data_IF_323271454570
#
_entry.id   IF_323271454570
#
_cell.length_a   1.000
_cell.length_b   1.000
_cell.length_c   1.000
_cell.angle_alpha   90.00
_cell.angle_beta   90.00
_cell.angle_gamma   90.00
#
_symmetry.space_group_name_H-M   'P 1'
#
loop_
_entity.id
_entity.type
_entity.pdbx_description
1 polymer ?
#
# COMPACT_ATOMS: atom_id res chain seq x y z
N UNK A 1 10.38 4.98 6.93
CA UNK A 1 9.50 5.19 5.75
C UNK A 1 9.94 3.87 4.63
N UNK A 2 8.67 3.09 3.79
CA UNK A 2 9.67 1.95 3.49
C UNK A 2 9.08 1.89 2.03
N UNK A 3 9.82 1.11 1.16
CA UNK A 3 9.34 0.84 -0.33
C UNK A 3 8.39 -0.17 -0.12
N UNK A 4 7.52 -0.71 -0.70
CA UNK A 4 7.00 -1.90 -1.01
C UNK A 4 7.00 -2.45 -2.62
N UNK A 5 7.30 -3.83 -2.22
CA UNK A 5 6.88 -4.48 -3.00
C UNK A 5 6.49 -5.80 -3.61
N UNK A 6 5.96 -5.98 -5.23
CA UNK A 6 4.99 -7.06 -5.43
C UNK A 6 5.68 -8.53 -5.68
N UNK A 7 5.38 -9.07 -4.74
CA UNK A 7 6.36 -10.58 -5.05
C UNK A 7 6.40 -11.05 -6.32
N UNK A 8 4.80 -11.16 -7.01
CA UNK A 8 4.62 -11.97 -7.77
C UNK A 8 5.05 -11.16 -9.75
N UNK A 9 4.76 -9.83 -9.28
CA UNK A 9 4.66 -8.72 -10.48
C UNK A 9 6.32 -8.36 -10.80
N UNK A 10 6.92 -7.63 -9.32
CA UNK A 10 8.39 -7.36 -8.95
C UNK A 10 8.07 -5.52 -9.29
N UNK A 11 6.59 -5.23 -9.36
CA UNK A 11 6.26 -3.86 -8.95
C UNK A 11 6.08 -3.49 -7.68
N UNK A 12 6.92 -2.14 -7.37
CA UNK A 12 6.49 -1.11 -6.52
C UNK A 12 5.24 -0.36 -6.06
N UNK A 13 5.26 -0.43 -5.02
CA UNK A 13 3.61 0.02 -4.74
C UNK A 13 4.14 1.54 -4.69
N UNK A 14 3.42 2.59 -5.63
CA UNK A 14 3.56 3.80 -5.99
C UNK A 14 2.26 4.71 -5.82
N UNK A 15 2.34 5.67 -6.15
CA UNK A 15 0.84 6.56 -6.17
C UNK A 15 1.21 7.88 -7.22
N UNK A 16 -0.14 8.16 -7.75
CA UNK A 16 0.07 9.48 -8.39
C UNK A 16 -1.02 10.53 -7.82
N UNK A 17 -0.78 12.13 -8.92
CA UNK A 17 -1.79 13.18 -8.45
C UNK A 17 -2.69 12.84 -9.67
N UNK A 18 -2.70 11.97 -10.42
CA UNK A 18 -3.70 11.72 -11.30
C UNK A 18 -5.11 11.17 -10.63
N UNK A 19 -6.20 11.06 -11.57
CA UNK A 19 -7.29 10.53 -10.48
C UNK A 19 -8.21 9.74 -11.64
N UNK A 20 -9.12 8.50 -11.19
CA UNK A 20 -9.79 7.62 -11.99
C UNK A 20 -10.99 8.29 -12.52
N UNK A 21 -11.25 8.21 -13.70
CA UNK A 21 -11.49 8.91 -14.50
C UNK A 21 -13.52 8.49 -13.96
N UNK A 22 -13.34 7.39 -13.92
CA UNK A 22 -14.88 6.42 -13.39
C UNK A 22 -14.27 5.97 -11.78
N UNK A 23 -15.18 5.41 -11.34
CA UNK A 23 -14.93 4.41 -9.64
C UNK A 23 -15.38 5.87 -8.99
N UNK A 24 -14.32 6.02 -7.88
CA UNK A 24 -14.31 6.61 -6.77
C UNK A 24 -14.12 8.49 -7.10
N UNK A 25 -13.52 8.55 -8.67
CA UNK A 25 -12.72 9.42 -8.83
C UNK A 25 -11.65 10.15 -7.60
N UNK A 26 -10.82 9.10 -6.93
CA UNK A 26 -10.22 9.35 -6.05
C UNK A 26 -8.47 9.32 -7.16
N UNK A 27 -7.69 9.80 -6.11
CA UNK A 27 -5.98 9.61 -7.06
C UNK A 27 -5.86 8.18 -6.76
N UNK A 28 -4.43 7.75 -7.91
CA UNK A 28 -4.50 6.99 -8.61
C UNK A 28 -3.24 6.24 -7.25
N UNK A 29 -3.46 4.93 -7.03
CA UNK A 29 -2.60 4.08 -6.40
C UNK A 29 -2.01 3.22 -7.80
N UNK A 30 -0.61 2.67 -8.35
CA UNK A 30 -0.51 2.07 -9.16
C UNK A 30 0.89 1.39 -8.79
N UNK A 31 1.41 0.46 -9.67
CA UNK A 31 2.45 -0.49 -9.48
C UNK A 31 3.80 0.24 -10.98
N UNK A 32 4.56 0.10 -10.40
CA UNK A 32 6.02 0.66 -10.95
C UNK A 32 7.08 -0.20 -10.84
N UNK A 33 7.77 -0.24 -12.17
CA UNK A 33 9.15 -0.96 -12.04
C UNK A 33 9.83 0.00 -11.72
N UNK A 34 10.06 1.53 -11.34
CA UNK A 34 10.76 2.56 -11.15
C UNK A 34 11.30 2.70 -9.51
N UNK A 35 11.78 1.92 -8.87
CA UNK A 35 12.08 1.74 -7.74
C UNK A 35 12.86 3.22 -7.11
N UNK A 36 13.28 4.18 -7.53
CA UNK A 36 13.90 5.14 -7.25
C UNK A 36 13.27 6.43 -6.89
N UNK A 37 12.01 6.74 -7.27
CA UNK A 37 11.13 7.30 -7.13
C UNK A 37 10.51 7.94 -6.15
N UNK A 38 10.47 8.94 -5.49
CA UNK A 38 10.00 9.25 -4.14
C UNK A 38 8.43 8.70 -3.75
N UNK A 39 7.43 8.98 -4.93
CA UNK A 39 5.80 8.24 -4.67
C UNK A 39 6.27 7.06 -4.50
N UNK A 40 7.08 5.97 -4.50
CA UNK A 40 7.51 4.50 -3.92
C UNK A 40 7.84 4.55 -2.38
N UNK A 41 7.80 5.46 -1.64
CA UNK A 41 8.05 6.01 -0.32
C UNK A 41 6.81 6.07 0.38
N UNK A 42 6.50 5.20 1.34
CA UNK A 42 5.31 5.15 2.52
C UNK A 42 5.76 5.11 3.84
N UNK A 43 5.04 6.34 4.54
CA UNK A 43 5.47 6.08 6.13
C UNK A 43 4.45 5.58 6.93
N UNK A 44 4.56 4.89 7.71
CA UNK A 44 3.86 3.65 8.77
C UNK A 44 3.54 4.10 9.55
N UNK A 45 1.75 4.57 9.70
CA UNK A 45 1.23 5.47 10.61
C UNK A 45 0.41 4.74 11.27
N UNK A 46 0.66 4.61 13.10
CA UNK A 46 -0.29 3.93 14.02
C UNK A 46 -1.78 4.36 13.69
N UNK A 47 -2.74 3.64 14.27
CA UNK A 47 -4.20 4.45 14.19
C UNK A 47 -4.07 5.36 15.54
N UNK A 48 -5.10 6.18 14.82
CA UNK A 48 -5.25 7.69 15.45
C UNK A 48 -5.19 7.95 17.17
N UNK A 49 -5.90 6.53 18.02
CA UNK A 49 -6.27 6.14 19.20
C UNK A 49 -5.09 5.58 20.02
N UNK A 50 -3.98 5.42 18.93
CA UNK A 50 -2.36 4.88 20.08
C UNK A 50 -1.24 5.94 19.66
N UNK A 51 -1.41 6.94 20.80
CA UNK A 51 -0.84 7.82 21.12
C UNK A 51 0.70 7.48 21.31
N UNK A 52 0.67 6.45 22.03
CA UNK A 52 1.68 6.45 22.73
C UNK A 52 3.10 5.26 22.16
N UNK A 53 3.02 4.68 21.22
CA UNK A 53 3.71 4.20 20.16
C UNK A 53 4.73 4.89 19.44
N UNK A 54 5.54 4.71 20.35
CA UNK A 54 7.02 5.84 19.76
C UNK A 54 7.66 4.97 18.46
N UNK A 55 8.58 6.01 17.99
CA UNK A 55 8.67 5.69 16.48
C UNK A 55 10.64 4.94 16.56
N UNK A 56 9.68 3.88 15.65
CA UNK A 56 10.72 2.48 15.78
C UNK A 56 10.40 1.07 16.80
N UNK A 57 9.63 1.32 17.22
CA UNK A 57 9.02 -0.01 17.86
C UNK A 57 8.38 -0.86 16.65
N UNK A 58 9.17 -1.80 17.18
CA UNK A 58 8.79 -2.99 16.19
C UNK A 58 7.26 -3.06 15.55
N UNK A 59 6.55 -3.94 14.99
CA UNK A 59 5.57 -3.74 14.23
C UNK A 59 4.98 -5.21 14.48
N UNK A 60 4.32 -6.13 15.07
CA UNK A 60 3.91 -7.20 15.37
C UNK A 60 3.05 -7.78 14.03
N UNK A 61 2.62 -8.77 13.89
CA UNK A 61 2.03 -9.43 12.36
C UNK A 61 0.37 -9.38 13.15
N UNK A 62 -0.86 -9.20 12.66
CA UNK A 62 -2.00 -9.04 13.08
C UNK A 62 -2.01 -7.36 13.40
N UNK A 63 -1.19 -6.36 13.14
CA UNK A 63 -1.11 -4.83 13.36
C UNK A 63 -2.17 -4.41 12.15
N UNK A 64 -2.88 -3.79 12.23
CA UNK A 64 -3.26 -2.40 12.07
C UNK A 64 -2.97 -1.30 12.19
N UNK A 65 -2.66 -0.64 10.88
CA UNK A 65 -1.89 0.38 10.39
C UNK A 65 -2.39 1.37 9.00
N UNK A 66 -1.30 2.31 8.94
CA UNK A 66 -1.76 3.35 7.99
C UNK A 66 -0.71 3.40 7.00
N UNK A 67 -0.80 3.70 5.65
CA UNK A 67 0.04 3.70 4.70
C UNK A 67 0.23 5.07 4.31
N UNK A 68 0.92 6.62 4.69
CA UNK A 68 0.67 7.74 3.78
C UNK A 68 2.03 7.43 2.90
N UNK A 69 1.86 7.95 1.66
CA UNK A 69 2.65 8.56 0.46
C UNK A 69 3.32 9.65 0.83
N UNK A 70 4.70 9.38 0.41
CA UNK A 70 5.90 10.40 0.91
C UNK A 70 5.70 11.82 0.00
N UNK A 71 5.46 10.96 -1.21
CA UNK A 71 5.15 12.48 -2.07
C UNK A 71 3.62 13.03 -2.39
N UNK A 72 2.86 12.56 -2.00
CA UNK A 72 1.42 12.93 -2.47
C UNK A 72 0.72 13.10 -0.89
N UNK A 73 1.27 12.64 0.24
CA UNK A 73 0.60 13.13 1.67
C UNK A 73 -0.77 12.63 1.73
N UNK A 74 -0.77 11.51 1.07
CA UNK A 74 -2.67 10.90 1.26
C UNK A 74 -2.22 9.37 1.36
N UNK A 75 -3.09 8.94 2.09
CA UNK A 75 -3.23 7.73 2.31
C UNK A 75 -3.39 6.22 1.42
N UNK A 76 -2.83 5.62 1.17
CA UNK A 76 -3.14 4.15 0.63
C UNK A 76 -4.82 3.51 0.90
N UNK A 77 -5.85 3.90 0.50
CA UNK A 77 -6.91 3.38 0.31
C UNK A 77 -7.68 2.31 -0.49
N UNK A 78 -9.22 1.76 0.12
CA UNK A 78 -9.96 0.61 -0.67
C UNK A 78 -11.02 0.99 -0.58
N UNK A 79 -11.90 0.30 -1.07
CA UNK A 79 -13.58 0.40 -1.04
C UNK A 79 -14.08 -0.77 -1.76
N UNK A 80 -15.56 -1.03 -1.55
CA UNK A 80 -16.31 -1.47 -2.29
C UNK A 80 -16.80 -0.93 -3.53
N UNK A 81 -15.60 -0.57 -4.59
CA UNK A 81 -15.62 -0.09 -5.69
C UNK A 81 -14.38 -0.83 -6.63
N UNK A 82 -15.49 -1.56 -7.83
CA UNK A 82 -14.27 -2.23 -8.37
C UNK A 82 -13.05 -1.65 -9.27
N UNK A 83 -12.10 -2.29 -9.03
CA UNK A 83 -11.27 -1.13 -10.04
C UNK A 83 -11.45 -0.85 -11.75
N UNK A 84 -10.48 -0.62 -12.34
CA UNK A 84 -11.03 -0.38 -14.06
C UNK A 84 -10.57 -1.66 -14.61
N UNK A 85 -9.75 -3.20 -14.13
CA UNK A 85 -9.72 -3.82 -15.07
C UNK A 85 -10.24 -5.33 -14.48
N UNK A 86 -11.50 -5.04 -13.31
CA UNK A 86 -12.65 -5.98 -13.30
C UNK A 86 -11.47 -7.20 -12.21
N UNK A 87 -10.26 -6.75 -11.71
CA UNK A 87 -9.57 -8.15 -11.08
C UNK A 87 -9.95 -7.87 -9.59
N UNK A 88 -10.94 -6.69 -8.70
CA UNK A 88 -11.07 -6.60 -7.67
C UNK A 88 -11.45 -5.21 -6.96
N UNK A 89 -11.57 -4.92 -5.92
CA UNK A 89 -12.00 -3.43 -5.71
C UNK A 89 -10.49 -2.70 -5.69
N UNK A 90 -11.08 -1.24 -6.53
CA UNK A 90 -10.09 -0.07 -6.59
C UNK A 90 -9.22 0.64 -5.33
N UNK A 91 -7.76 0.54 -5.52
CA UNK A 91 -7.26 0.63 -4.87
C UNK A 91 -6.44 2.38 -4.81
N UNK A 92 -6.58 3.28 -4.28
CA UNK A 92 -6.80 4.54 -4.64
C UNK A 92 -5.50 4.81 -3.21
N UNK A 93 -5.04 6.41 -3.66
CA UNK A 93 -4.33 7.10 -2.29
C UNK A 93 -5.81 8.39 -2.20
N UNK A 94 -6.28 8.45 -0.91
CA UNK A 94 -6.77 9.61 -0.27
C UNK A 94 -6.70 10.33 0.31
N UNK A 95 -6.70 11.83 0.84
CA UNK A 95 -6.10 12.66 1.75
C UNK A 95 -7.32 12.92 2.45
N UNK A 96 -8.43 12.50 3.27
CA UNK A 96 -8.92 11.89 4.50
C UNK A 96 -8.35 11.00 4.72
N UNK A 97 -8.97 11.20 6.65
CA UNK A 97 -8.63 9.90 7.23
C UNK A 97 -10.03 9.42 7.66
N UNK A 98 -10.02 8.05 7.23
CA UNK A 98 -11.24 6.91 6.92
C UNK A 98 -10.92 5.91 7.77
N UNK A 99 -11.75 4.91 7.68
CA UNK A 99 -11.64 3.27 7.92
C UNK A 99 -10.92 2.56 6.60
N UNK A 100 -10.86 3.12 5.22
CA UNK A 100 -10.74 2.69 4.30
C UNK A 100 -9.25 2.96 4.03
N UNK A 101 -8.69 3.45 5.04
CA UNK A 101 -7.19 3.99 5.23
C UNK A 101 -6.35 2.72 5.83
N UNK A 102 -7.47 1.96 6.52
CA UNK A 102 -6.52 0.79 7.47
C UNK A 102 -6.52 -0.31 6.60
N UNK A 103 -4.97 -0.93 6.73
CA UNK A 103 -4.29 -2.05 6.38
C UNK A 103 -3.93 -2.98 7.10
N UNK A 104 -4.35 -4.08 8.21
CA UNK A 104 -3.64 -5.24 8.60
C UNK A 104 -2.69 -5.87 8.06
N UNK A 105 -1.41 -5.93 9.07
CA UNK A 105 -0.69 -6.40 8.47
C UNK A 105 -1.05 -8.53 8.65
N UNK A 106 -0.37 -8.81 7.82
CA UNK A 106 -0.64 -10.44 7.83
C UNK A 106 0.96 -11.06 7.57
N UNK A 107 1.15 -11.93 8.72
CA UNK A 107 2.69 -12.28 8.30
C UNK A 107 2.85 -13.42 9.31
N UNK A 108 3.83 -13.80 9.88
CA UNK A 108 4.20 -15.20 10.42
C UNK A 108 4.56 -14.67 12.11
N UNK A 109 5.15 -13.77 12.38
CA UNK A 109 5.56 -13.41 13.92
C UNK A 109 5.64 -11.90 14.01
N UNK A 110 6.92 -11.20 13.72
CA UNK A 110 7.28 -10.01 13.30
C UNK A 110 7.33 -9.23 11.52
N UNK A 111 6.76 -8.14 11.51
CA UNK A 111 6.66 -7.33 9.98
C UNK A 111 8.24 -6.65 10.38
N UNK A 112 9.15 -7.78 9.46
CA UNK A 112 10.26 -7.10 8.98
C UNK A 112 10.55 -7.27 7.63
N UNK A 113 11.93 -6.08 6.94
CA UNK A 113 11.79 -6.24 5.76
C UNK A 113 12.25 -7.73 5.27
N UNK A 114 12.75 -8.52 5.57
CA UNK A 114 13.38 -9.85 5.34
C UNK A 114 12.28 -11.12 5.39
N UNK A 115 11.19 -10.59 5.45
CA UNK A 115 9.66 -11.64 5.64
C UNK A 115 8.55 -11.36 4.05
N UNK A 116 8.24 -12.26 3.48
CA UNK A 116 6.90 -11.99 2.51
C UNK A 116 5.81 -11.41 3.68
N UNK A 117 4.73 -10.60 3.73
CA UNK A 117 3.69 -10.35 4.07
C UNK A 117 2.55 -9.92 3.06
N UNK A 118 1.11 -10.03 3.75
CA UNK A 118 0.17 -9.42 2.64
C UNK A 118 -0.39 -8.42 3.72
N UNK A 119 -1.31 -7.44 3.06
CA UNK A 119 -1.68 -6.37 3.60
C UNK A 119 -3.72 -6.24 3.15
N UNK A 120 -4.01 -6.59 4.41
CA UNK A 120 -5.87 -7.15 3.89
C UNK A 120 -6.07 -5.22 4.51
N UNK A 121 -7.18 -5.34 3.74
CA UNK A 121 -8.18 -4.20 3.64
C UNK A 121 -8.70 -4.38 5.03
N UNK A 122 -8.83 -3.15 5.75
CA UNK A 122 -9.40 -3.37 7.04
C UNK A 122 -10.99 -3.77 6.97
N UNK A 123 -11.85 -2.57 6.02
CA UNK A 123 -13.05 -2.77 6.07
C UNK A 123 -13.77 -4.03 5.18
N UNK A 124 -12.97 -4.58 4.10
CA UNK A 124 -13.24 -5.39 2.43
C UNK A 124 -13.21 -6.33 2.92
N UNK A 125 -12.10 -6.86 3.83
CA UNK A 125 -10.79 -8.29 3.97
C UNK A 125 -10.49 -8.59 2.76
N UNK A 126 -9.88 -7.63 1.76
CA UNK A 126 -9.64 -7.94 0.49
C UNK A 126 -8.11 -7.61 0.54
N UNK A 127 -7.38 -8.46 -0.05
CA UNK A 127 -5.99 -8.49 0.02
C UNK A 127 -5.16 -7.66 -0.91
N UNK A 128 -4.20 -6.55 -0.48
CA UNK A 128 -3.89 -5.60 -1.46
C UNK A 128 -2.72 -6.30 -2.63
N UNK A 129 -3.12 -6.28 -4.03
CA UNK A 129 -2.21 -7.41 -5.03
C UNK A 129 -2.46 -6.31 -6.01
N UNK A 130 -1.23 -6.99 -6.97
CA UNK A 130 -0.56 -6.13 -8.38
C UNK A 130 -0.54 -6.91 -9.51
N UNK A 131 -0.92 -6.43 -10.92
CA UNK A 131 -1.56 -7.47 -11.99
C UNK A 131 -0.39 -7.04 -12.98
N UNK A 132 0.18 -7.51 -14.07
CA UNK A 132 0.65 -7.14 -14.93
C UNK A 132 -0.31 -6.54 -16.15
N UNK A 133 -1.50 -6.03 -15.59
CA UNK A 133 -2.16 -5.17 -16.32
C UNK A 133 -1.85 -3.60 -16.41
N UNK A 134 -1.46 -2.87 -17.93
CA UNK A 134 -0.91 -1.78 -17.86
C UNK A 134 -1.92 -0.46 -18.06
N UNK A 135 -1.56 0.61 -17.73
CA UNK A 135 -2.22 1.81 -18.00
C UNK A 135 -0.84 2.55 -19.24
N UNK A 136 -1.70 2.69 -20.02
CA UNK A 136 -0.83 3.51 -21.39
C UNK A 136 -0.08 4.48 -20.45
N UNK A 137 1.10 5.20 -21.92
CA UNK A 137 1.59 6.55 -20.62
C UNK A 137 0.60 7.93 -21.07
N UNK A 138 -0.20 7.61 -21.87
CA UNK A 138 -1.32 8.92 -22.14
C UNK A 138 -2.59 8.96 -20.57
N UNK A 139 -2.37 8.10 -19.93
CA UNK A 139 -3.41 7.66 -18.97
C UNK A 139 -2.35 7.91 -17.23
N UNK A 140 -0.96 6.67 -17.23
CA UNK A 140 -0.62 6.78 -16.25
C UNK A 140 1.21 6.43 -16.07
N UNK A 141 1.39 5.39 -17.24
CA UNK A 141 2.57 4.56 -17.40
C UNK A 141 2.51 3.41 -16.43
N UNK A 142 1.90 2.86 -16.16
CA UNK A 142 2.54 1.89 -14.88
C UNK A 142 1.18 1.35 -14.80
N UNK A 143 1.44 0.25 -13.76
CA UNK A 143 0.27 -1.24 -13.22
C UNK A 143 -0.37 -1.04 -12.60
N UNK A 144 -1.67 -1.75 -12.44
CA UNK A 144 -2.65 -2.25 -12.23
C UNK A 144 -2.67 -2.14 -10.49
N UNK A 145 -3.08 -1.22 -9.51
CA UNK A 145 -2.75 -2.23 -7.91
C UNK A 145 -4.73 -2.05 -7.71
N UNK A 146 -4.80 -3.42 -6.92
CA UNK A 146 -6.03 -3.67 -6.74
C UNK A 146 -5.98 -4.16 -5.11
N UNK A 147 -7.16 -5.19 -4.62
CA UNK A 147 -7.49 -5.54 -3.94
C UNK A 147 -8.64 -6.75 -3.44
N UNK A 148 -8.20 -7.85 -3.73
CA UNK A 148 -8.96 -9.12 -3.88
C UNK A 148 -9.22 -10.35 -2.91
N UNK A 149 -10.06 -11.08 -2.45
CA UNK A 149 -10.19 -11.84 -1.75
C UNK A 149 -9.23 -13.26 -1.71
N UNK A 150 -8.16 -12.81 -2.69
CA UNK A 150 -7.27 -13.89 -2.52
C UNK A 150 -5.82 -13.84 -1.90
N UNK A 151 -5.20 -14.53 -1.28
CA UNK A 151 -3.54 -14.63 -0.87
C UNK A 151 -2.73 -14.57 -2.04
N UNK A 152 -3.38 -15.84 -3.14
CA UNK A 152 -2.30 -16.69 -3.97
C UNK A 152 -1.91 -14.98 -4.38
N UNK A 153 -0.62 -15.15 -4.67
CA UNK A 153 0.33 -14.59 -4.97
C UNK A 153 0.56 -12.74 -4.97
N UNK A 154 -0.12 -12.71 -3.50
CA UNK A 154 -0.10 -11.40 -3.61
C UNK A 154 0.34 -10.76 -2.06
N UNK A 155 1.54 -12.06 -2.13
CA UNK A 155 2.67 -11.46 -0.49
C UNK A 155 3.03 -9.82 -1.37
N UNK A 156 3.77 -9.27 -0.35
CA UNK A 156 4.95 -8.33 -0.88
C UNK A 156 6.01 -7.98 0.53
N UNK A 157 6.78 -7.34 0.05
CA UNK A 157 7.89 -7.58 0.72
C UNK A 157 8.75 -6.40 1.02
N UNK A 158 9.49 -6.20 2.17
CA UNK A 158 9.97 -4.49 2.43
C UNK A 158 11.20 -4.40 1.21
N UNK A 159 11.23 -4.00 -0.06
CA UNK A 159 12.54 -4.20 -0.80
C UNK A 159 13.28 -2.63 -0.37
N UNK A 160 13.49 -2.08 0.20
CA UNK A 160 14.55 -0.66 0.94
C UNK A 160 13.24 0.19 1.62
N UNK A 161 13.97 0.89 2.01
CA UNK A 161 13.34 2.07 3.17
C UNK A 161 14.65 2.47 3.87
N UNK A 162 13.75 3.68 5.14
CA UNK A 162 14.83 4.70 5.52
C UNK A 162 14.29 4.13 7.08
N UNK A 163 14.91 3.49 8.04
CA UNK A 163 14.50 2.61 9.65
C UNK A 163 15.14 3.63 10.56
N UNK A 164 14.49 3.82 11.80
CA UNK A 164 15.04 4.36 13.02
C UNK A 164 15.99 3.40 13.01
N UNK A 165 17.19 4.02 13.58
CA UNK A 165 18.43 3.46 14.15
C UNK A 165 18.22 2.72 15.52
N UNK A 166 19.16 1.35 15.68
CA UNK A 166 18.27 1.17 17.07
C UNK A 166 18.94 2.29 18.69
N UNK A 167 20.10 2.60 17.96
CA UNK A 167 20.55 3.41 18.61
C UNK A 167 19.75 5.27 18.84
N UNK A 168 18.38 5.31 18.47
CA UNK A 168 17.52 6.35 18.34
C UNK A 168 16.12 5.84 18.49
N UNK A 169 15.85 4.66 19.21
CA UNK A 169 15.07 4.18 19.98
C UNK A 169 14.72 4.20 21.26
#
# INVERSE_FOLDING_TARGET
>A
MIKLQHDSTKHYLSSSPLRYINGSHQNIAFGTKKGILAETFWTVYPLENQTDIQQGEPIQCGTTLRLNNAALQMFLHSHAIEGPFNHGQEVTVFDQKDMGDLWTVECDDMWTAATPFYLKHWETNQYLSATNNFYPAEMLEGYEIFADNTTTNNAWHVQGGIFIGDDEK
#
